data_IF_888484857916
#
_entry.id   IF_888484857916
#
_cell.length_a   1.000
_cell.length_b   1.000
_cell.length_c   1.000
_cell.angle_alpha   90.00
_cell.angle_beta   90.00
_cell.angle_gamma   90.00
#
_symmetry.space_group_name_H-M   'P 1'
#
loop_
_entity.id
_entity.type
_entity.pdbx_description
1 polymer ?
#
# COMPACT_ATOMS: atom_id res chain seq x y z
N UNK A 1 -38.00 -11.91 -13.98
CA UNK A 1 -36.97 -11.33 -14.14
C UNK A 1 -37.09 -9.82 -13.16
N UNK A 2 -36.32 -9.72 -12.31
CA UNK A 2 -36.08 -8.47 -11.40
C UNK A 2 -34.77 -8.52 -11.50
N UNK A 3 -34.10 -7.57 -12.06
CA UNK A 3 -32.47 -7.29 -11.84
C UNK A 3 -32.28 -6.48 -10.78
N UNK A 4 -31.57 -7.67 -9.72
CA UNK A 4 -31.48 -6.99 -8.35
C UNK A 4 -30.55 -5.88 -8.31
N UNK A 5 -30.96 -4.96 -7.98
CA UNK A 5 -30.43 -3.57 -7.61
C UNK A 5 -29.03 -4.01 -6.73
N UNK A 6 -27.53 -4.16 -7.90
CA UNK A 6 -26.22 -4.33 -7.11
C UNK A 6 -25.99 -2.91 -6.12
N UNK A 7 -25.44 -3.37 -4.96
CA UNK A 7 -25.49 -2.80 -4.30
C UNK A 7 -24.08 -2.01 -4.23
N UNK A 8 -23.96 -0.93 -4.32
CA UNK A 8 -23.37 -0.04 -4.43
C UNK A 8 -22.10 -0.66 -3.38
N UNK A 9 -20.59 -1.25 -4.27
CA UNK A 9 -19.73 -1.51 -3.63
C UNK A 9 -19.02 -0.20 -2.76
N UNK A 10 -19.00 -0.28 -1.98
CA UNK A 10 -18.90 0.40 -0.74
C UNK A 10 -17.50 0.55 -0.94
N UNK A 11 -16.67 1.38 -1.40
CA UNK A 11 -15.31 1.68 -1.83
C UNK A 11 -14.66 1.70 -0.24
N UNK A 12 -13.54 1.24 0.12
CA UNK A 12 -12.92 2.10 1.46
C UNK A 12 -11.74 2.98 1.12
N UNK A 13 -12.00 3.83 1.91
CA UNK A 13 -11.22 5.17 2.65
C UNK A 13 -9.58 4.31 2.98
N UNK A 14 -8.66 5.51 2.91
CA UNK A 14 -7.33 4.80 3.09
C UNK A 14 -7.34 4.63 4.71
N UNK A 15 -7.71 5.27 5.27
CA UNK A 15 -7.89 5.37 6.86
C UNK A 15 -9.07 4.05 7.88
N UNK A 16 -9.72 3.65 6.54
CA UNK A 16 -10.26 2.16 6.79
C UNK A 16 -9.44 0.98 7.42
N UNK A 17 -8.17 0.89 6.27
CA UNK A 17 -6.89 0.30 6.10
C UNK A 17 -6.23 0.44 7.68
N UNK A 18 -6.05 1.53 8.18
CA UNK A 18 -5.22 2.08 8.62
C UNK A 18 -5.04 1.18 10.35
N UNK A 19 -5.99 0.72 10.57
CA UNK A 19 -6.05 -0.31 12.14
C UNK A 19 -5.14 -1.20 11.63
N UNK A 20 -5.90 -2.31 10.65
CA UNK A 20 -4.92 -3.70 10.14
C UNK A 20 -3.58 -3.36 10.08
N UNK A 21 -3.28 -2.21 9.37
CA UNK A 21 -1.64 -1.87 9.20
C UNK A 21 -0.93 -1.36 10.45
N UNK A 22 -1.64 -0.89 11.35
CA UNK A 22 -0.85 -0.29 12.87
C UNK A 22 -0.91 -1.56 13.83
N UNK A 23 -1.67 -2.50 12.96
CA UNK A 23 -1.86 -3.89 13.94
C UNK A 23 -0.76 -4.32 13.74
N UNK A 24 0.07 -4.93 12.64
CA UNK A 24 1.04 -5.32 12.28
C UNK A 24 2.75 -4.77 12.04
N UNK A 25 2.38 -3.53 11.34
CA UNK A 25 3.21 -2.43 11.40
C UNK A 25 3.80 -1.27 12.28
N UNK A 26 4.99 -1.43 12.65
CA UNK A 26 5.37 0.12 13.40
C UNK A 26 5.10 1.09 12.45
N UNK A 27 4.40 2.31 12.72
CA UNK A 27 3.80 3.44 12.30
C UNK A 27 4.98 4.61 12.86
N UNK A 28 5.78 5.43 12.68
CA UNK A 28 6.61 6.53 13.00
C UNK A 28 6.38 7.63 12.33
N UNK A 29 5.80 8.92 12.61
CA UNK A 29 5.85 10.27 11.74
C UNK A 29 5.40 9.98 10.71
N UNK A 30 4.04 8.74 10.61
CA UNK A 30 3.23 8.65 9.45
C UNK A 30 3.74 8.39 8.10
N UNK A 31 5.13 7.35 8.95
CA UNK A 31 5.71 6.25 8.20
C UNK A 31 5.87 4.51 8.72
N UNK A 32 5.63 3.92 8.04
CA UNK A 32 5.92 2.48 7.84
C UNK A 32 7.34 2.14 7.94
N UNK A 33 7.83 1.44 8.94
CA UNK A 33 8.99 0.81 8.65
C UNK A 33 10.07 2.08 9.40
N UNK A 34 11.36 1.35 9.03
CA UNK A 34 12.39 2.38 9.21
C UNK A 34 13.41 3.24 8.02
N UNK A 35 13.81 3.96 8.20
CA UNK A 35 14.35 5.48 7.25
C UNK A 35 15.33 4.76 6.39
N UNK A 36 15.18 4.62 4.78
CA UNK A 36 15.73 4.04 4.09
C UNK A 36 16.25 4.81 3.49
N UNK A 37 17.87 4.34 2.60
CA UNK A 37 18.75 5.49 2.26
C UNK A 37 18.52 6.22 1.08
N UNK A 38 16.99 5.95 0.12
CA UNK A 38 16.72 6.81 -0.99
C UNK A 38 16.26 8.16 -0.48
N UNK A 39 15.10 8.66 -1.04
CA UNK A 39 14.25 9.87 -0.77
C UNK A 39 14.27 9.59 0.69
N UNK A 40 13.81 11.09 0.94
CA UNK A 40 12.99 11.28 2.28
C UNK A 40 11.52 10.62 2.86
N UNK A 41 11.03 10.27 2.03
CA UNK A 41 9.87 8.99 2.07
C UNK A 41 10.03 7.37 1.99
N UNK A 42 11.67 7.65 1.51
CA UNK A 42 11.80 5.82 1.13
C UNK A 42 12.04 5.00 2.75
N UNK A 43 11.54 3.68 2.79
CA UNK A 43 11.48 2.99 4.11
C UNK A 43 11.80 1.67 3.61
N UNK A 44 12.21 0.71 4.72
CA UNK A 44 12.22 -0.43 4.56
C UNK A 44 11.74 -0.95 5.64
N UNK A 45 10.95 -2.05 5.49
CA UNK A 45 10.28 -3.26 6.14
C UNK A 45 11.55 -4.62 6.09
N UNK A 46 12.04 -5.07 7.17
CA UNK A 46 12.83 -6.30 7.40
C UNK A 46 11.63 -7.44 7.45
N UNK A 47 11.79 -8.58 6.31
CA UNK A 47 10.88 -9.66 6.72
C UNK A 47 12.07 -11.14 6.34
N UNK A 48 11.69 -11.89 6.90
CA UNK A 48 12.64 -13.26 6.35
C UNK A 48 11.94 -13.82 5.01
N UNK A 49 10.89 -13.76 4.93
CA UNK A 49 9.97 -13.49 3.27
C UNK A 49 9.62 -12.16 2.62
N UNK A 50 10.72 -11.15 1.99
CA UNK A 50 10.24 -10.12 1.79
C UNK A 50 8.97 -9.66 0.43
N UNK A 51 9.15 -11.07 -0.60
CA UNK A 51 7.78 -10.79 -1.11
C UNK A 51 6.54 -10.89 -0.73
N UNK A 52 6.30 -12.35 0.45
CA UNK A 52 5.32 -12.63 1.07
C UNK A 52 4.84 -11.31 1.38
N UNK A 53 6.17 -10.77 2.64
CA UNK A 53 5.48 -9.49 3.64
C UNK A 53 5.07 -8.29 2.51
N UNK A 54 5.62 -8.22 1.87
CA UNK A 54 5.52 -6.97 0.65
C UNK A 54 3.55 -7.21 0.03
N UNK A 55 3.66 -8.71 -0.47
CA UNK A 55 1.97 -8.87 -0.77
C UNK A 55 1.44 -8.31 0.49
N UNK A 56 1.36 -9.54 1.54
CA UNK A 56 0.61 -8.96 2.66
C UNK A 56 0.43 -7.48 3.17
N UNK A 57 1.36 -6.67 3.40
CA UNK A 57 1.01 -5.42 3.35
C UNK A 57 0.56 -4.29 2.18
N UNK A 58 0.73 -4.72 1.24
CA UNK A 58 -0.39 -4.22 -0.14
C UNK A 58 -1.49 -4.80 0.28
N UNK A 59 -1.84 -5.99 0.60
CA UNK A 59 -3.21 -6.50 0.38
C UNK A 59 -4.23 -5.83 1.43
N UNK A 60 -3.52 -5.59 2.77
CA UNK A 60 -4.20 -4.91 3.97
C UNK A 60 -4.61 -3.20 3.66
N UNK A 61 -3.27 -2.62 2.75
CA UNK A 61 -3.36 -1.14 2.62
C UNK A 61 -4.37 -1.06 1.92
N UNK A 62 -4.46 -1.63 0.78
CA UNK A 62 -5.28 -1.69 -0.85
C UNK A 62 -6.62 -2.30 -0.62
N UNK A 63 -7.27 -2.63 0.83
CA UNK A 63 -7.98 -3.54 1.31
C UNK A 63 -9.32 -2.57 0.61
N UNK A 64 -10.73 -3.53 0.11
CA UNK A 64 -11.68 -2.74 -0.43
C UNK A 64 -11.65 -1.41 -1.98
N UNK A 65 -10.00 -1.53 -2.17
CA UNK A 65 -10.01 -0.32 -3.96
C UNK A 65 -10.00 -1.26 -4.71
N UNK A 66 -10.67 -0.52 -5.86
CA UNK A 66 -10.36 -1.36 -6.77
C UNK A 66 -8.99 -1.55 -7.78
N UNK A 67 -8.62 -2.74 -7.42
CA UNK A 67 -7.70 -3.47 -8.54
C UNK A 67 -7.67 -3.79 -9.73
N UNK A 68 -6.34 -2.94 -10.07
CA UNK A 68 -5.97 -3.10 -11.88
C UNK A 68 -4.58 -3.66 -11.46
N UNK A 69 -3.95 -4.36 -12.95
CA UNK A 69 -2.49 -4.76 -12.79
C UNK A 69 -1.92 -3.39 -13.70
N UNK A 70 -0.69 -2.59 -13.47
CA UNK A 70 -0.34 -2.00 -14.10
C UNK A 70 -0.14 -2.31 -15.88
N UNK A 71 0.25 -0.97 -16.27
CA UNK A 71 -0.06 -1.38 -17.74
C UNK A 71 1.55 -2.11 -18.46
N UNK A 72 2.60 -2.02 -17.52
CA UNK A 72 3.40 -2.72 -17.99
C UNK A 72 3.75 -4.45 -17.28
N UNK A 73 3.26 -4.73 -16.98
CA UNK A 73 2.71 -5.86 -16.38
C UNK A 73 3.43 -6.15 -15.24
N UNK A 74 4.08 -5.27 -14.36
CA UNK A 74 5.04 -5.38 -13.39
C UNK A 74 4.52 -5.25 -12.03
N UNK A 75 3.33 -4.78 -11.56
CA UNK A 75 3.16 -4.81 -10.23
C UNK A 75 1.10 -4.37 -10.60
N UNK A 76 1.15 -4.74 -9.22
CA UNK A 76 -0.55 -4.40 -9.39
C UNK A 76 -1.03 -2.91 -8.41
N UNK A 77 -1.93 -2.34 -8.57
CA UNK A 77 -2.25 -1.14 -7.98
C UNK A 77 -3.94 -1.55 -7.56
N UNK A 78 -4.12 -0.82 -6.27
CA UNK A 78 -5.49 -0.58 -5.52
C UNK A 78 -5.62 0.90 -5.87
N UNK A 79 -6.82 1.11 -6.42
CA UNK A 79 -7.27 2.41 -6.31
C UNK A 79 -8.36 2.27 -5.18
N UNK A 80 -8.15 3.11 -4.02
CA UNK A 80 -9.46 3.60 -2.86
C UNK A 80 -10.42 4.45 -3.06
N UNK A 81 -11.45 4.59 -2.51
CA UNK A 81 -12.71 6.12 -2.50
C UNK A 81 -11.92 7.39 -2.05
N UNK A 82 -10.81 7.33 -1.53
CA UNK A 82 -10.04 8.36 -1.46
C UNK A 82 -9.28 9.52 -2.27
N UNK A 83 -9.26 8.41 -3.30
CA UNK A 83 -8.05 8.57 -4.21
C UNK A 83 -6.45 8.05 -3.74
N UNK A 84 -6.58 7.85 -2.97
CA UNK A 84 -4.94 7.15 -2.37
C UNK A 84 -5.23 5.82 -3.22
N UNK A 85 -3.99 5.75 -3.82
CA UNK A 85 -3.05 5.01 -4.72
C UNK A 85 -2.09 3.51 -4.13
N UNK A 86 -2.31 2.73 -3.93
CA UNK A 86 -1.04 1.76 -3.00
C UNK A 86 -1.02 0.88 -4.65
N UNK A 87 0.42 0.76 -4.44
CA UNK A 87 0.93 -0.02 -5.75
C UNK A 87 2.13 -1.22 -4.92
N UNK A 88 1.86 -2.42 -5.65
CA UNK A 88 2.37 -3.45 -5.10
C UNK A 88 3.57 -3.92 -6.89
N UNK A 89 4.83 -3.57 -6.61
CA UNK A 89 6.00 -4.35 -7.78
C UNK A 89 6.91 -5.42 -7.18
N UNK A 90 6.70 -6.92 -7.40
CA UNK A 90 7.51 -8.22 -6.88
C UNK A 90 9.04 -7.45 -7.29
N UNK A 91 9.40 -6.63 -8.19
CA UNK A 91 10.83 -6.71 -8.66
C UNK A 91 11.10 -4.66 -8.99
N UNK A 92 11.59 -4.11 -7.96
CA UNK A 92 12.05 -3.04 -8.01
C UNK A 92 13.04 -3.03 -9.45
N UNK A 93 13.40 -1.79 -10.26
CA UNK A 93 13.95 -1.25 -10.87
C UNK A 93 15.07 -0.99 -10.36
N UNK A 94 15.29 -1.24 -9.09
CA UNK A 94 16.48 -0.19 -8.85
C UNK A 94 17.72 -0.94 -7.94
N UNK A 95 16.73 -1.92 -7.15
CA UNK A 95 17.08 -2.76 -6.29
C UNK A 95 17.63 -4.30 -6.55
N UNK A 96 16.03 -4.77 -6.77
CA UNK A 96 15.36 -5.64 -6.72
C UNK A 96 14.43 -6.29 -6.02
N UNK A 97 14.49 -5.21 -4.86
CA UNK A 97 13.60 -5.33 -3.26
C UNK A 97 11.95 -5.36 -4.32
N UNK A 98 11.03 -6.50 -3.52
CA UNK A 98 9.33 -5.72 -3.89
C UNK A 98 9.59 -4.59 -3.10
N UNK A 99 8.52 -3.72 -3.47
CA UNK A 99 8.43 -2.68 -3.14
C UNK A 99 6.83 -2.21 -3.01
N UNK A 100 6.66 -1.91 -2.10
CA UNK A 100 4.91 -0.98 -1.83
C UNK A 100 4.73 0.53 -1.78
N UNK A 101 3.79 1.07 -2.88
CA UNK A 101 3.98 2.42 -3.00
C UNK A 101 2.54 3.02 -2.41
N UNK A 102 2.87 3.98 -1.44
CA UNK A 102 1.39 4.38 -0.90
C UNK A 102 1.38 6.21 -1.78
N UNK A 103 0.35 6.89 -2.65
CA UNK A 103 0.30 7.68 -2.90
C UNK A 103 -1.06 8.09 -2.53
N UNK A 104 -0.62 9.21 -1.14
CA UNK A 104 -2.23 9.83 -1.27
C UNK A 104 -2.18 10.92 -1.60
N UNK A 105 -3.65 11.20 -2.72
CA UNK A 105 -4.07 12.32 -3.37
C UNK A 105 -4.97 13.09 -2.76
N UNK A 106 -5.84 12.50 -1.83
CA UNK A 106 -6.75 13.37 -1.00
C UNK A 106 -7.40 12.57 0.39
N UNK A 107 -5.89 13.00 1.06
CA UNK A 107 -6.52 13.18 2.92
C UNK A 107 -5.71 14.58 2.98
N UNK A 108 -6.17 15.28 3.99
CA UNK A 108 -6.07 15.88 4.83
C UNK A 108 -6.13 14.87 6.14
N UNK A 109 -4.71 13.97 6.04
CA UNK A 109 -4.57 12.74 6.73
C UNK A 109 -5.03 13.05 7.86
N UNK A 110 -6.37 12.23 8.51
CA UNK A 110 -6.50 12.68 9.95
C UNK A 110 -5.83 11.80 10.96
N UNK A 111 -5.12 11.07 10.69
CA UNK A 111 -3.68 10.29 11.28
C UNK A 111 -2.21 10.86 10.68
N UNK A 112 -2.37 11.77 10.00
CA UNK A 112 -1.18 11.84 9.95
C UNK A 112 0.06 11.30 9.23
N UNK A 113 -0.53 9.60 8.49
CA UNK A 113 -0.11 9.05 7.66
C UNK A 113 0.25 9.85 6.37
N UNK A 114 1.79 9.52 5.80
CA UNK A 114 2.65 10.39 4.48
C UNK A 114 2.48 9.23 3.49
N UNK A 115 2.56 9.80 2.43
CA UNK A 115 2.65 8.63 1.17
C UNK A 115 4.27 9.04 1.26
N UNK A 116 4.50 7.49 0.75
CA UNK A 116 5.85 6.60 1.08
C UNK A 116 6.23 5.44 0.22
N UNK A 117 7.50 5.08 0.22
CA UNK A 117 7.97 4.09 -0.80
C UNK A 117 8.52 3.15 -0.15
N UNK A 118 8.40 1.92 0.31
CA UNK A 118 8.25 1.03 1.40
C UNK A 118 9.59 -0.09 0.47
N UNK A 119 10.37 -0.57 0.52
CA UNK A 119 10.93 -1.83 0.16
C UNK A 119 11.13 -2.78 1.25
N UNK A 120 10.85 -3.86 0.55
CA UNK A 120 10.97 -5.35 1.66
C UNK A 120 11.94 -5.69 1.20
N UNK A 121 12.93 -5.89 2.23
CA UNK A 121 14.24 -6.50 2.30
C UNK A 121 14.21 -7.75 3.15
N UNK A 122 15.22 -8.70 2.58
CA UNK A 122 15.20 -10.22 3.01
C UNK A 122 16.49 -9.61 4.43
N UNK A 123 15.72 -10.24 6.01
CA UNK A 123 16.76 -10.14 7.12
C UNK A 123 18.01 -11.17 6.74
#
# INVERSE_FOLDING_TARGET
MGMGSRSAKNLHKFIDNIPSLLGKYKCNNGFFGTKGRGRRFTRNIYAKDAIKEAKCFFELAGNGGVFKTLDNGRGIVSKLEDGTVISFRKISTSDGTPVVEINIRQSKSILQIKGQKIHFVEE
#
